data_IF_106534239431
#
_entry.id   IF_106534239431
#
_cell.length_a   1.000
_cell.length_b   1.000
_cell.length_c   1.000
_cell.angle_alpha   90.00
_cell.angle_beta   90.00
_cell.angle_gamma   90.00
#
_symmetry.space_group_name_H-M   'P 1'
#
loop_
_entity.id
_entity.type
_entity.pdbx_description
1 polymer ?
#
# COMPACT_ATOMS: atom_id res chain seq x y z
N UNK A 1 36.32 -3.93 -7.74
CA UNK A 1 35.21 -2.89 -7.93
C UNK A 1 33.92 -3.56 -7.56
N UNK A 2 34.08 -2.91 -6.36
CA UNK A 2 32.70 -3.18 -5.01
C UNK A 2 31.51 -2.56 -5.62
N UNK A 3 30.53 -3.41 -6.22
CA UNK A 3 29.22 -3.03 -6.88
C UNK A 3 28.88 -2.76 -5.65
N UNK A 4 28.24 -1.25 -5.14
CA UNK A 4 27.38 -0.64 -4.57
C UNK A 4 26.06 -0.84 -4.72
N UNK A 5 25.54 -2.06 -4.30
CA UNK A 5 24.16 -2.17 -3.96
C UNK A 5 23.66 -0.91 -3.87
N UNK A 6 23.04 -0.39 -4.10
CA UNK A 6 21.76 0.96 -4.17
C UNK A 6 20.64 0.12 -3.64
N UNK A 7 19.97 -0.16 -2.21
CA UNK A 7 18.82 -0.32 -2.08
C UNK A 7 18.34 1.00 -2.01
N UNK A 8 16.98 1.46 -3.15
CA UNK A 8 16.38 2.27 -2.92
C UNK A 8 15.21 1.87 -1.16
N UNK A 9 15.95 3.47 -0.20
CA UNK A 9 14.90 3.45 0.81
C UNK A 9 13.98 3.43 0.70
N UNK A 10 12.79 2.39 0.70
CA UNK A 10 11.96 2.16 0.58
C UNK A 10 11.13 3.46 1.61
N UNK A 11 10.86 4.28 0.98
CA UNK A 11 9.73 5.64 2.30
C UNK A 11 8.73 5.01 2.30
N UNK A 12 8.87 4.46 3.79
CA UNK A 12 7.38 4.13 4.63
C UNK A 12 5.43 4.72 3.99
N UNK A 13 6.16 5.77 3.56
CA UNK A 13 5.15 6.52 2.94
C UNK A 13 5.02 7.20 1.51
N UNK A 14 4.32 6.80 0.89
CA UNK A 14 4.33 6.96 -0.53
C UNK A 14 2.75 8.35 -1.20
N UNK A 15 3.67 9.22 -1.52
CA UNK A 15 2.58 10.33 -2.92
C UNK A 15 1.83 9.13 -3.68
N UNK A 16 0.89 9.65 -4.62
CA UNK A 16 -0.07 9.42 -5.18
C UNK A 16 0.83 9.31 -6.48
N UNK A 17 1.78 9.73 -6.89
CA UNK A 17 2.78 9.37 -8.03
C UNK A 17 3.33 8.21 -7.81
N UNK A 18 4.04 8.21 -6.58
CA UNK A 18 4.91 7.12 -6.20
C UNK A 18 3.82 5.83 -6.60
N UNK A 19 2.58 5.53 -5.66
CA UNK A 19 1.67 4.53 -5.71
C UNK A 19 1.42 4.42 -7.25
N UNK A 20 1.52 5.05 -8.31
CA UNK A 20 1.22 4.79 -9.60
C UNK A 20 1.97 3.96 -10.64
N UNK A 21 3.20 4.57 -9.95
CA UNK A 21 4.67 3.43 -10.19
C UNK A 21 4.76 2.54 -9.81
N UNK A 22 4.66 2.27 -8.64
CA UNK A 22 4.86 1.32 -7.83
C UNK A 22 3.62 0.02 -8.33
N UNK A 23 2.34 -0.10 -9.27
CA UNK A 23 1.46 -0.55 -9.93
C UNK A 23 1.54 -0.50 -11.15
N UNK A 24 2.67 -0.23 -12.11
CA UNK A 24 2.74 0.34 -13.10
C UNK A 24 1.32 0.69 -14.06
N UNK A 25 0.52 1.32 -13.10
CA UNK A 25 -0.41 1.77 -13.84
C UNK A 25 -0.49 2.82 -14.63
N UNK A 26 -1.07 3.50 -15.57
CA UNK A 26 -1.82 4.83 -15.95
C UNK A 26 -2.10 5.43 -15.02
N UNK A 27 -2.14 6.85 -15.16
CA UNK A 27 -2.83 7.76 -13.80
C UNK A 27 -4.33 7.60 -13.21
N UNK A 28 -5.42 7.01 -14.35
CA UNK A 28 -6.67 6.81 -14.05
C UNK A 28 -6.54 5.90 -13.31
N UNK A 29 -5.89 4.33 -13.47
CA UNK A 29 -5.88 3.34 -13.32
C UNK A 29 -5.53 3.39 -11.79
N UNK A 30 -4.57 3.97 -11.10
CA UNK A 30 -3.97 4.26 -9.90
C UNK A 30 -5.02 5.24 -8.93
N UNK A 31 -5.98 6.40 -9.80
CA UNK A 31 -6.91 6.93 -8.63
C UNK A 31 -8.22 6.24 -8.44
N UNK A 32 -8.52 5.52 -9.47
CA UNK A 32 -9.77 4.14 -8.96
C UNK A 32 -9.26 2.97 -7.83
N UNK A 33 -7.79 2.89 -8.09
CA UNK A 33 -7.20 1.59 -7.51
C UNK A 33 -7.14 3.00 -5.42
N UNK A 34 -6.57 3.80 -5.71
CA UNK A 34 -6.51 4.68 -4.16
C UNK A 34 -8.17 4.99 -4.19
N UNK A 35 -8.91 4.84 -4.64
CA UNK A 35 -10.10 5.28 -4.14
C UNK A 35 -10.82 3.85 -3.50
N UNK A 36 -10.64 2.93 -4.25
CA UNK A 36 -11.34 1.19 -3.78
C UNK A 36 -10.35 1.09 -2.48
N UNK A 37 -8.80 1.23 -2.23
CA UNK A 37 -8.16 1.32 -1.34
C UNK A 37 -8.70 2.14 -0.02
N UNK A 38 -9.21 3.57 -0.10
CA UNK A 38 -9.19 3.84 0.90
C UNK A 38 -10.90 3.81 1.21
N UNK A 39 -11.83 3.64 0.69
CA UNK A 39 -12.88 2.87 1.12
C UNK A 39 -12.83 1.50 1.15
N UNK A 40 -11.89 0.07 1.31
CA UNK A 40 -11.59 -0.60 1.92
C UNK A 40 -10.81 -0.16 3.31
N UNK A 41 -10.42 0.49 3.45
CA UNK A 41 -9.88 1.42 5.06
C UNK A 41 -10.90 1.56 5.86
N UNK A 42 -11.77 2.73 5.41
CA UNK A 42 -12.88 3.13 6.06
C UNK A 42 -13.99 2.20 6.54
N UNK A 43 -13.97 1.12 5.64
CA UNK A 43 -14.74 -0.25 6.21
C UNK A 43 -14.69 -0.77 7.11
N UNK A 44 -13.31 -1.53 7.01
CA UNK A 44 -12.13 -2.05 7.86
C UNK A 44 -11.22 -1.16 8.52
N UNK A 45 -11.35 -0.28 9.95
CA UNK A 45 -10.38 0.68 10.42
C UNK A 45 -9.50 -0.11 11.13
N UNK A 46 -9.69 -1.32 11.54
CA UNK A 46 -8.44 -2.36 12.50
C UNK A 46 -7.71 -3.18 11.23
N UNK A 47 -8.31 -3.55 10.03
CA UNK A 47 -7.81 -4.50 9.36
C UNK A 47 -6.07 -4.01 9.21
N UNK A 48 -5.43 -3.10 9.26
CA UNK A 48 -4.28 -2.95 8.87
C UNK A 48 -3.20 -2.34 9.94
N UNK A 49 -3.96 -2.50 11.17
CA UNK A 49 -3.12 -2.60 12.39
C UNK A 49 -1.95 -3.37 12.68
N UNK A 50 -1.04 -2.74 13.13
CA UNK A 50 -0.37 -1.97 13.57
C UNK A 50 -0.21 -0.49 12.99
N UNK A 51 -0.60 -0.95 11.77
CA UNK A 51 -0.16 0.27 10.70
C UNK A 51 -1.05 1.31 10.05
N UNK A 52 -0.87 2.27 9.93
CA UNK A 52 -1.88 3.41 9.72
C UNK A 52 -1.66 3.97 8.08
N UNK A 53 -2.72 2.93 7.32
CA UNK A 53 -2.43 2.96 5.65
C UNK A 53 -2.40 3.74 5.07
N UNK A 54 -3.29 5.00 5.82
CA UNK A 54 -3.23 6.24 4.83
C UNK A 54 -2.72 7.34 5.89
N UNK A 55 -2.40 8.63 5.74
CA UNK A 55 -2.46 9.64 6.10
C UNK A 55 -2.54 10.77 5.42
N UNK A 56 -2.93 12.10 6.03
CA UNK A 56 -2.72 13.44 5.06
C UNK A 56 -2.13 14.45 5.67
N UNK A 57 -0.87 15.02 4.85
CA UNK A 57 -0.12 16.06 5.52
C UNK A 57 -1.15 17.47 5.76
N UNK A 58 -0.73 18.24 6.27
CA UNK A 58 -0.84 19.72 6.97
C UNK A 58 -1.37 20.76 5.42
N UNK A 59 -0.72 20.26 3.99
CA UNK A 59 -0.70 20.58 2.78
C UNK A 59 -2.21 19.98 2.30
N UNK A 60 -3.13 18.87 3.18
CA UNK A 60 -3.99 18.08 2.23
C UNK A 60 -3.13 16.98 1.43
N UNK A 61 -2.53 17.15 1.04
CA UNK A 61 -1.99 15.30 -0.02
C UNK A 61 -1.57 14.29 1.00
N UNK A 62 -2.66 13.31 0.64
CA UNK A 62 -2.32 12.52 1.00
C UNK A 62 -1.56 11.36 1.06
N UNK A 63 -1.12 10.94 1.34
CA UNK A 63 0.44 9.89 1.87
C UNK A 63 -0.55 8.26 2.28
N UNK A 64 0.08 7.34 1.32
CA UNK A 64 -0.19 6.03 1.62
C UNK A 64 0.90 5.37 2.37
N UNK A 65 0.60 4.24 3.05
CA UNK A 65 1.67 3.23 3.65
C UNK A 65 2.21 2.70 2.82
N UNK A 66 3.80 2.30 2.68
CA UNK A 66 3.95 0.88 1.78
C UNK A 66 3.29 -0.29 1.78
N UNK A 67 3.56 -0.87 2.52
CA UNK A 67 3.47 -2.23 3.39
C UNK A 67 1.79 -2.58 2.34
N UNK A 68 0.78 -0.98 3.19
CA UNK A 68 -0.24 -1.67 3.21
C UNK A 68 -0.82 -1.04 1.72
N UNK A 69 -0.50 -0.26 0.78
CA UNK A 69 -0.08 -0.50 -0.28
C UNK A 69 -0.20 -1.57 -1.33
N UNK A 70 1.26 -1.93 -1.24
CA UNK A 70 1.62 -3.53 -1.57
C UNK A 70 0.53 -4.71 -1.52
N UNK A 71 0.19 -4.65 0.10
CA UNK A 71 -0.63 -5.86 0.57
C UNK A 71 -2.01 -5.61 0.05
N UNK A 72 -2.76 -4.54 -0.31
CA UNK A 72 -4.11 -4.62 -1.24
C UNK A 72 -3.47 -4.58 -2.17
N UNK A 73 -2.35 -4.21 -3.14
CA UNK A 73 -2.34 -4.48 -4.39
C UNK A 73 -2.32 -6.06 -4.73
N UNK A 74 -1.46 -6.77 -3.97
CA UNK A 74 -1.63 -8.29 -4.40
C UNK A 74 -2.67 -9.26 -3.98
N UNK A 75 -3.57 -8.58 -3.19
CA UNK A 75 -4.32 -9.11 -3.12
C UNK A 75 -5.81 -8.80 -3.22
N UNK A 76 -5.78 -7.40 -3.91
CA UNK A 76 -7.18 -6.45 -4.29
C UNK A 76 -8.47 -7.45 -4.59
N UNK A 77 -8.13 -8.17 -5.27
CA UNK A 77 -9.58 -9.29 -5.85
C UNK A 77 -10.33 -10.26 -4.64
N UNK A 78 -9.09 -10.75 -3.86
CA UNK A 78 -9.36 -11.61 -2.56
C UNK A 78 -10.51 -10.75 -1.94
N UNK A 79 -9.69 -9.63 -1.49
CA UNK A 79 -10.37 -8.14 -0.37
C UNK A 79 -11.35 -8.12 -0.53
N UNK A 80 -11.71 -7.75 -1.61
CA UNK A 80 -13.20 -7.06 -2.44
C UNK A 80 -14.39 -7.87 -2.45
N UNK A 81 -14.01 -9.20 -2.74
CA UNK A 81 -14.94 -10.55 -2.29
C UNK A 81 -14.90 -10.79 -1.41
N UNK A 82 -14.46 -10.31 -0.21
CA UNK A 82 -14.73 -10.45 0.96
C UNK A 82 -13.92 -11.73 2.10
N UNK A 83 -12.99 -12.30 1.27
CA UNK A 83 -12.12 -13.18 2.16
C UNK A 83 -11.83 -13.17 3.14
N UNK A 84 -11.84 -13.88 4.30
CA UNK A 84 -11.17 -13.81 5.54
C UNK A 84 -9.68 -14.55 5.61
N UNK A 85 -9.48 -14.99 4.72
CA UNK A 85 -8.10 -16.13 4.53
C UNK A 85 -7.21 -15.02 4.85
N UNK A 86 -7.16 -14.19 4.05
CA UNK A 86 -5.55 -12.97 3.84
C UNK A 86 -5.96 -12.03 5.36
N UNK A 87 -4.82 -11.85 5.75
CA UNK A 87 -4.38 -11.22 6.87
C UNK A 87 -3.45 -10.20 6.98
N UNK A 88 -3.44 -8.56 6.91
CA UNK A 88 -2.00 -8.00 6.97
C UNK A 88 -1.37 -8.14 8.03
N UNK A 89 -1.62 -8.38 8.90
CA UNK A 89 -0.78 -9.01 10.20
C UNK A 89 -0.05 -9.90 9.94
N UNK A 90 -0.63 -10.71 9.27
CA UNK A 90 0.26 -12.46 9.30
C UNK A 90 1.30 -11.92 7.54
N UNK A 91 0.70 -10.73 6.84
CA UNK A 91 1.64 -10.92 5.46
C UNK A 91 2.44 -9.37 5.51
N UNK A 92 2.42 -8.63 6.94
CA UNK A 92 2.79 -7.74 7.17
C UNK A 92 4.79 -8.38 7.41
N UNK A 93 5.10 -9.40 7.92
CA UNK A 93 6.61 -9.99 7.75
C UNK A 93 6.89 -10.41 6.74
N UNK A 94 5.97 -11.36 5.78
CA UNK A 94 6.82 -11.24 4.62
C UNK A 94 7.09 -10.33 3.49
N UNK A 95 5.88 -8.83 3.82
CA UNK A 95 6.31 -8.14 3.38
C UNK A 95 7.47 -7.40 3.32
N UNK A 96 7.80 -7.00 4.77
CA UNK A 96 9.29 -6.62 5.11
C UNK A 96 10.38 -7.37 4.72
N UNK A 97 10.68 -8.59 4.35
CA UNK A 97 11.88 -9.71 3.73
C UNK A 97 11.30 -9.06 2.38
N UNK A 98 10.63 -9.32 1.86
CA UNK A 98 10.36 -9.08 -0.12
C UNK A 98 10.52 -7.93 -0.44
N UNK A 99 10.20 -6.67 0.37
CA UNK A 99 10.77 -4.89 -0.28
C UNK A 99 11.14 -4.53 1.06
#
# INVERSE_FOLDING_TARGET
MEIVKVRPVIQMWLYKKDVEQLIGRKSTSAHNFLRDFEKFCRSRPNYFKPVKPFQSDSHSTTQYNYYAIVHFFENRELLMAGTRSINFKNDLERLKEAY
#
